data_IF_458090499612
#
_entry.id   IF_458090499612
#
_cell.length_a   1.000
_cell.length_b   1.000
_cell.length_c   1.000
_cell.angle_alpha   90.00
_cell.angle_beta   90.00
_cell.angle_gamma   90.00
#
_symmetry.space_group_name_H-M   'P 1'
#
loop_
_entity.id
_entity.type
_entity.pdbx_description
1 polymer ?
#
# COMPACT_ATOMS: atom_id res chain seq x y z
N UNK A 1 15.56 -30.86 -6.95
CA UNK A 1 16.64 -30.48 -5.55
C UNK A 1 15.89 -28.35 -6.97
N UNK A 2 15.83 -28.35 -8.00
CA UNK A 2 15.83 -26.97 -8.91
C UNK A 2 13.89 -26.63 -8.78
N UNK A 3 13.13 -27.64 -8.95
CA UNK A 3 11.96 -27.41 -8.24
C UNK A 3 11.52 -26.75 -7.30
N UNK A 4 12.42 -27.64 -6.11
CA UNK A 4 11.71 -26.92 -4.44
C UNK A 4 12.23 -25.67 -4.77
N UNK A 5 13.05 -24.93 -5.21
CA UNK A 5 13.86 -24.32 -4.89
C UNK A 5 13.01 -22.50 -5.69
N UNK A 6 12.59 -23.42 -6.88
CA UNK A 6 11.58 -22.57 -7.50
C UNK A 6 10.40 -22.05 -7.21
N UNK A 7 9.43 -23.13 -6.56
CA UNK A 7 8.21 -23.22 -5.75
C UNK A 7 8.53 -22.43 -4.18
N UNK A 8 9.46 -22.59 -3.75
CA UNK A 8 10.11 -21.87 -2.72
C UNK A 8 9.53 -19.91 -3.08
N UNK A 9 10.80 -19.93 -4.06
CA UNK A 9 10.25 -18.61 -4.27
C UNK A 9 9.19 -17.84 -5.08
N UNK A 10 8.06 -18.50 -5.93
CA UNK A 10 7.27 -18.26 -6.15
C UNK A 10 6.45 -18.31 -4.94
N UNK A 11 6.64 -19.11 -3.94
CA UNK A 11 5.59 -18.85 -2.64
C UNK A 11 5.56 -17.77 -2.20
N UNK A 12 7.02 -17.20 -1.86
CA UNK A 12 7.64 -16.05 -1.16
C UNK A 12 7.22 -14.79 -2.33
N UNK A 13 6.85 -14.39 -3.39
CA UNK A 13 6.46 -13.71 -4.05
C UNK A 13 4.97 -13.73 -4.23
N UNK A 14 4.36 -14.50 -3.73
CA UNK A 14 2.96 -14.42 -3.48
C UNK A 14 2.57 -14.18 -2.38
N UNK A 15 3.20 -14.10 -1.61
CA UNK A 15 2.85 -13.70 -0.12
C UNK A 15 3.11 -12.13 0.25
N UNK A 16 4.45 -11.75 -0.59
CA UNK A 16 4.57 -10.05 -0.93
C UNK A 16 3.61 -9.27 -1.77
N UNK A 17 3.35 -10.31 -2.43
CA UNK A 17 2.18 -9.72 -3.37
C UNK A 17 0.61 -9.71 -2.84
N UNK A 18 0.80 -11.05 -2.23
CA UNK A 18 -0.80 -10.30 -1.33
C UNK A 18 -0.34 -9.47 0.08
N UNK A 19 0.40 -9.51 0.92
CA UNK A 19 0.61 -8.36 1.81
C UNK A 19 0.48 -7.05 1.26
N UNK A 20 0.92 -7.10 -0.16
CA UNK A 20 1.48 -5.66 -0.76
C UNK A 20 -0.37 -5.27 -1.26
N UNK A 21 -1.26 -6.05 -1.68
CA UNK A 21 -2.14 -6.00 -2.43
C UNK A 21 -2.68 -5.94 -0.82
N UNK A 22 -3.00 -6.20 0.36
CA UNK A 22 -3.53 -5.70 1.69
C UNK A 22 -3.31 -4.73 2.04
N UNK A 23 -1.98 -4.62 2.05
CA UNK A 23 -1.63 -3.08 2.95
C UNK A 23 -1.47 -1.97 2.01
N UNK A 24 -1.23 -1.86 0.53
CA UNK A 24 -1.33 -0.67 0.04
C UNK A 24 -2.44 -0.08 -0.13
N UNK A 25 -3.78 -0.59 -0.45
CA UNK A 25 -4.48 0.69 0.05
C UNK A 25 -4.89 1.29 1.24
N UNK A 26 -4.39 0.72 2.18
CA UNK A 26 -4.40 1.26 4.03
C UNK A 26 -3.49 2.16 3.86
N UNK A 27 -1.47 1.78 3.35
CA UNK A 27 -0.93 3.26 3.47
C UNK A 27 -1.75 4.27 2.42
N UNK A 28 -2.39 4.22 0.87
CA UNK A 28 -2.89 5.28 0.85
C UNK A 28 -3.68 6.04 1.09
N UNK A 29 -4.86 5.43 1.78
CA UNK A 29 -5.93 5.95 2.93
C UNK A 29 -5.29 6.63 3.78
N UNK A 30 -4.03 6.09 4.69
CA UNK A 30 -3.18 7.26 5.41
C UNK A 30 -2.26 8.03 4.85
N UNK A 31 -2.09 7.78 3.79
CA UNK A 31 -1.20 9.19 2.92
C UNK A 31 -2.15 10.73 2.81
N UNK A 32 -3.41 9.77 2.30
CA UNK A 32 -4.46 10.82 1.31
C UNK A 32 -5.38 11.43 2.68
N UNK A 33 -4.98 11.01 3.87
CA UNK A 33 -5.44 11.71 5.20
C UNK A 33 -4.66 12.94 5.39
N UNK A 34 -2.96 13.44 5.10
CA UNK A 34 -3.20 14.59 5.05
C UNK A 34 -2.88 15.45 3.64
N UNK A 35 -4.41 14.61 2.86
CA UNK A 35 -3.95 15.38 1.81
C UNK A 35 -5.70 16.37 2.39
N UNK A 36 -5.28 18.22 1.65
CA UNK A 36 -6.79 19.08 2.28
C UNK A 36 -7.72 18.48 1.57
N UNK A 37 -7.78 17.73 0.17
CA UNK A 37 -9.10 17.29 -0.57
C UNK A 37 -9.85 16.22 0.27
N UNK A 38 -11.25 16.83 0.32
CA UNK A 38 -11.94 15.19 1.29
C UNK A 38 -12.50 14.59 0.29
N UNK A 39 -12.30 14.65 -1.04
CA UNK A 39 -12.40 13.60 -1.46
C UNK A 39 -11.19 12.98 -2.76
N UNK A 40 -9.99 12.86 -1.76
CA UNK A 40 -8.78 11.93 -2.16
C UNK A 40 -8.73 12.74 -3.46
N UNK A 41 -9.19 13.95 -3.70
CA UNK A 41 -8.52 14.12 -5.46
C UNK A 41 -6.85 14.80 -5.89
N UNK A 42 -6.47 14.85 -6.71
CA UNK A 42 -4.76 15.70 -7.08
C UNK A 42 -5.07 16.72 -7.67
N UNK A 43 -4.11 17.55 -7.59
CA UNK A 43 -2.66 17.72 -6.91
C UNK A 43 -2.90 17.47 -5.50
N UNK A 44 -1.99 16.93 -4.65
CA UNK A 44 -1.63 16.27 -3.56
C UNK A 44 -1.55 17.57 -2.59
N UNK A 45 -2.31 18.46 -1.63
CA UNK A 45 -2.00 19.59 -0.80
C UNK A 45 -1.81 19.41 0.38
N UNK A 46 -0.75 19.17 1.37
CA UNK A 46 -0.52 18.62 2.42
C UNK A 46 -1.20 19.69 3.28
N UNK A 47 -2.12 19.01 4.77
CA UNK A 47 -2.17 19.52 5.16
C UNK A 47 -2.49 18.88 6.55
N UNK A 48 -2.37 19.05 7.78
CA UNK A 48 -2.92 18.55 9.33
C UNK A 48 -3.74 19.08 9.98
N UNK A 49 -4.64 20.08 9.54
CA UNK A 49 -5.77 20.13 10.16
C UNK A 49 -6.57 19.63 10.43
N UNK A 50 -7.11 18.46 9.69
CA UNK A 50 -8.00 17.30 10.28
C UNK A 50 -8.00 16.63 11.52
N UNK A 51 -6.26 17.24 12.11
CA UNK A 51 -5.88 16.37 13.03
C UNK A 51 -6.10 17.58 14.18
N UNK A 52 -6.22 18.80 14.42
CA UNK A 52 -6.26 19.69 15.11
C UNK A 52 -7.19 19.89 15.94
#
# INVERSE_FOLDING_TARGET
MATTRILEWLGRFYIVLLLGFLYLPIIIMAAMSFNASPFYQLPFEWTTDWYA
#
